data_IF_653648863505
#
_entry.id   IF_653648863505
#
_cell.length_a   1.000
_cell.length_b   1.000
_cell.length_c   1.000
_cell.angle_alpha   90.00
_cell.angle_beta   90.00
_cell.angle_gamma   90.00
#
_symmetry.space_group_name_H-M   'P 1'
#
loop_
_entity.id
_entity.type
_entity.pdbx_description
1 polymer ?
#
# COMPACT_ATOMS: atom_id res chain seq x y z
N UNK A 1 18.17 10.04 49.16
CA UNK A 1 17.60 8.49 48.82
C UNK A 1 16.61 8.51 49.66
N UNK A 2 15.77 9.32 50.39
CA UNK A 2 14.29 8.90 51.00
C UNK A 2 13.41 8.44 50.31
N UNK A 3 12.92 9.35 49.08
CA UNK A 3 12.58 8.48 47.85
C UNK A 3 12.80 7.05 47.68
N UNK A 4 14.03 6.53 47.31
CA UNK A 4 14.19 5.13 46.78
C UNK A 4 13.73 3.98 48.07
N UNK A 5 13.58 4.58 49.75
CA UNK A 5 12.92 3.44 50.46
C UNK A 5 11.83 3.97 50.74
N UNK A 6 10.67 4.76 49.93
CA UNK A 6 9.28 4.77 50.19
C UNK A 6 8.24 3.34 49.32
N UNK A 7 7.20 3.08 49.84
CA UNK A 7 6.92 2.23 49.77
C UNK A 7 6.25 2.79 47.73
N UNK A 8 5.55 3.65 47.72
CA UNK A 8 5.49 4.16 46.36
C UNK A 8 6.46 4.19 45.44
N UNK A 9 8.25 3.67 45.70
CA UNK A 9 9.34 4.00 44.77
C UNK A 9 9.00 2.93 43.84
N UNK A 10 8.96 1.88 43.75
CA UNK A 10 8.68 0.86 42.99
C UNK A 10 7.50 1.19 42.00
N UNK A 11 6.29 1.45 42.09
CA UNK A 11 5.16 2.00 41.61
C UNK A 11 5.24 2.78 40.43
N UNK A 12 6.25 3.80 41.40
CA UNK A 12 6.27 5.19 40.31
C UNK A 12 7.57 4.62 39.01
N UNK A 13 8.56 3.76 39.38
CA UNK A 13 9.33 3.45 38.26
C UNK A 13 8.50 2.84 37.61
N UNK A 14 7.58 1.41 38.17
CA UNK A 14 6.77 0.83 37.12
C UNK A 14 5.88 1.96 36.22
N UNK A 15 4.81 2.99 36.86
CA UNK A 15 4.44 3.58 36.05
C UNK A 15 5.27 4.79 35.18
N UNK A 16 6.52 5.30 35.43
CA UNK A 16 7.26 6.21 34.33
C UNK A 16 7.82 4.53 33.70
N UNK A 17 8.30 3.56 33.76
CA UNK A 17 8.72 2.60 32.59
C UNK A 17 7.48 1.86 31.80
N UNK A 18 6.11 2.51 32.50
CA UNK A 18 5.22 1.73 31.34
C UNK A 18 4.95 3.19 30.48
N UNK A 19 5.73 4.06 30.79
CA UNK A 19 5.43 5.39 29.78
C UNK A 19 6.25 5.48 28.78
N UNK A 20 7.92 4.72 29.40
CA UNK A 20 8.76 4.72 28.27
C UNK A 20 8.18 3.92 27.17
N UNK A 21 8.00 2.43 27.55
CA UNK A 21 7.87 1.40 26.87
C UNK A 21 6.51 1.82 25.62
N UNK A 22 5.99 2.83 25.96
CA UNK A 22 5.18 3.07 24.66
C UNK A 22 5.64 4.11 24.02
N UNK A 23 6.37 5.37 24.43
CA UNK A 23 7.37 5.74 23.58
C UNK A 23 8.22 5.12 22.70
N UNK A 24 8.91 3.79 23.08
CA UNK A 24 10.01 3.38 22.86
C UNK A 24 9.62 2.18 21.56
N UNK A 25 10.24 2.25 20.37
CA UNK A 25 9.90 1.58 19.49
C UNK A 25 10.07 -0.19 19.98
N UNK A 26 9.25 -1.35 19.25
CA UNK A 26 9.64 -2.60 20.36
C UNK A 26 10.76 -2.81 19.91
N UNK A 27 11.94 -2.59 19.06
CA UNK A 27 13.00 -3.34 19.22
C UNK A 27 14.15 -3.13 20.07
N UNK A 28 13.78 -1.99 20.93
CA UNK A 28 14.99 -1.11 22.35
C UNK A 28 14.30 -1.28 23.32
N UNK A 29 12.91 -2.08 23.43
CA UNK A 29 12.50 -2.76 24.55
C UNK A 29 13.59 -3.94 25.71
N UNK A 30 14.41 -4.73 24.99
CA UNK A 30 15.21 -5.27 25.51
C UNK A 30 16.44 -4.63 26.24
N UNK A 31 16.42 -3.77 25.92
CA UNK A 31 17.37 -2.62 26.47
C UNK A 31 16.78 -1.45 27.70
N UNK A 32 15.62 -1.55 27.78
CA UNK A 32 15.20 -1.03 28.74
C UNK A 32 14.92 -1.86 29.85
N UNK A 33 14.20 -3.51 29.53
CA UNK A 33 14.24 -4.89 30.26
C UNK A 33 16.03 -5.29 31.08
N UNK A 34 16.76 -5.04 30.21
CA UNK A 34 18.12 -5.03 30.58
C UNK A 34 18.52 -3.82 31.25
N UNK A 35 18.34 -2.96 31.20
CA UNK A 35 18.68 -1.41 32.54
C UNK A 35 17.56 -1.57 34.08
N UNK A 36 16.40 -2.13 33.80
CA UNK A 36 15.47 -2.64 34.52
C UNK A 36 16.31 -3.71 35.37
N UNK A 37 16.59 -4.84 35.05
CA UNK A 37 17.45 -6.18 35.78
C UNK A 37 18.26 -5.60 36.39
N UNK A 38 19.37 -4.19 36.37
CA UNK A 38 20.68 -3.70 36.86
C UNK A 38 20.11 -2.91 38.04
N UNK A 39 18.70 -2.37 37.62
CA UNK A 39 18.63 -1.28 38.65
C UNK A 39 18.06 -1.49 39.88
N UNK A 40 17.38 -2.86 40.15
CA UNK A 40 17.13 -3.47 41.04
C UNK A 40 17.92 -3.60 42.37
N UNK A 41 19.64 -4.20 41.66
CA UNK A 41 20.47 -4.06 42.78
C UNK A 41 21.11 -2.58 43.26
N UNK A 42 21.04 -1.55 42.77
CA UNK A 42 21.17 0.26 42.91
C UNK A 42 20.19 0.26 43.94
N UNK A 43 18.93 -0.12 44.05
CA UNK A 43 17.39 0.62 44.62
C UNK A 43 18.07 -0.22 45.95
N UNK A 44 18.20 -1.50 46.54
CA UNK A 44 18.87 -1.90 47.72
C UNK A 44 20.00 -1.50 48.47
N UNK A 45 21.36 -1.35 47.34
CA UNK A 45 22.36 -0.39 48.20
C UNK A 45 22.07 0.80 48.59
N UNK A 46 21.04 1.72 48.13
CA UNK A 46 20.51 2.89 48.94
C UNK A 46 19.74 3.12 49.88
N UNK A 47 18.87 1.81 49.95
CA UNK A 47 17.86 1.46 51.27
C UNK A 47 18.97 0.70 52.13
N UNK A 48 19.94 0.34 52.05
CA UNK A 48 20.78 -0.08 52.99
C UNK A 48 21.57 0.93 53.71
N UNK A 49 21.91 1.94 53.26
CA UNK A 49 22.82 3.16 53.40
C UNK A 49 21.80 4.35 54.14
N UNK A 50 20.34 4.64 54.15
CA UNK A 50 19.67 5.58 54.75
C UNK A 50 18.87 4.85 55.71
N UNK A 51 19.53 5.91 56.38
CA UNK A 51 18.06 5.76 57.85
C UNK A 51 17.34 7.46 57.51
N UNK A 52 16.10 7.04 57.55
CA UNK A 52 14.76 8.12 57.27
C UNK A 52 15.01 9.19 58.35
N UNK A 53 15.05 10.42 58.22
CA UNK A 53 14.97 11.30 59.28
C UNK A 53 14.26 12.64 58.82
N UNK A 54 12.65 12.17 58.37
CA UNK A 54 11.99 13.32 57.96
C UNK A 54 11.01 13.54 59.23
N UNK A 55 10.83 14.82 59.15
CA UNK A 55 9.88 15.42 60.13
C UNK A 55 8.19 14.76 60.02
N UNK A 56 7.41 14.50 60.69
CA UNK A 56 6.28 13.54 60.20
C UNK A 56 5.53 14.42 59.20
N UNK A 57 5.52 16.24 59.23
CA UNK A 57 5.27 16.76 58.09
C UNK A 57 5.37 16.75 56.85
N UNK A 58 6.85 16.70 56.53
CA UNK A 58 7.48 16.34 55.83
C UNK A 58 6.97 15.09 54.65
N UNK A 59 7.07 13.78 55.47
CA UNK A 59 6.49 12.39 55.17
C UNK A 59 5.40 13.16 54.40
N UNK A 60 4.50 13.59 55.02
CA UNK A 60 2.98 13.67 54.56
C UNK A 60 2.99 14.46 53.19
N UNK A 61 3.83 15.66 53.18
CA UNK A 61 3.99 16.92 51.68
C UNK A 61 4.57 15.65 50.53
N UNK A 62 5.84 14.79 51.24
CA UNK A 62 6.46 13.55 49.98
C UNK A 62 5.09 12.35 49.72
N UNK A 63 4.39 12.38 50.45
CA UNK A 63 3.63 11.35 50.24
C UNK A 63 2.38 11.46 49.21
N UNK A 64 1.98 12.86 50.06
CA UNK A 64 1.26 13.50 48.44
C UNK A 64 1.65 13.99 47.36
N UNK A 65 2.73 14.23 47.26
CA UNK A 65 3.35 14.58 46.26
C UNK A 65 3.39 13.18 45.36
N UNK A 66 4.26 12.43 45.56
CA UNK A 66 4.37 10.50 45.27
C UNK A 66 2.87 10.35 44.34
N UNK A 67 1.89 10.44 45.41
CA UNK A 67 0.78 10.08 45.15
C UNK A 67 0.35 11.01 43.52
N UNK A 68 0.72 12.19 44.02
CA UNK A 68 -0.45 13.32 42.39
C UNK A 68 0.63 12.88 41.41
N UNK A 69 2.35 12.42 41.75
CA UNK A 69 3.11 12.53 40.21
C UNK A 69 2.71 11.41 39.46
N UNK A 70 2.03 9.92 40.79
CA UNK A 70 2.04 8.60 40.33
C UNK A 70 0.75 8.70 39.00
N UNK A 71 -0.23 9.33 39.37
CA UNK A 71 -1.59 9.84 39.15
C UNK A 71 -1.45 10.46 37.89
N UNK A 72 -0.34 11.11 37.95
CA UNK A 72 0.04 11.96 36.45
C UNK A 72 1.00 11.16 35.51
N UNK A 73 1.82 10.41 35.92
CA UNK A 73 1.95 9.42 34.78
C UNK A 73 1.20 8.59 34.53
N UNK A 74 0.27 7.90 35.40
CA UNK A 74 -0.93 6.69 34.94
C UNK A 74 -1.68 7.64 33.70
N UNK A 75 -2.22 9.18 34.11
CA UNK A 75 -2.99 9.65 32.98
C UNK A 75 -1.87 10.48 31.53
N UNK A 76 -0.60 10.62 31.70
CA UNK A 76 0.09 10.46 30.63
C UNK A 76 0.49 9.26 29.70
N UNK A 77 0.11 8.02 30.51
CA UNK A 77 0.44 6.90 29.37
C UNK A 77 -0.50 6.52 29.24
N UNK A 78 -1.94 7.04 29.73
CA UNK A 78 -3.07 6.49 28.69
C UNK A 78 -3.02 7.41 27.48
N UNK A 79 -2.91 8.69 27.52
CA UNK A 79 -2.65 9.96 26.87
C UNK A 79 -1.43 9.50 25.59
N UNK A 80 -0.45 8.73 26.30
CA UNK A 80 0.51 8.54 25.01
C UNK A 80 0.00 7.02 24.33
N UNK A 81 -0.20 6.18 25.12
CA UNK A 81 -0.99 5.03 24.44
C UNK A 81 -1.99 5.69 23.52
N UNK A 82 -2.95 6.08 23.43
CA UNK A 82 -3.95 6.97 22.73
C UNK A 82 -3.09 7.57 21.49
N UNK A 83 -2.38 8.03 21.97
CA UNK A 83 -1.80 8.68 20.54
C UNK A 83 -1.67 7.92 19.57
N UNK A 84 -0.26 7.05 20.18
CA UNK A 84 0.32 6.09 18.78
C UNK A 84 -0.69 5.35 18.87
N UNK A 85 -1.61 5.01 19.26
CA UNK A 85 -2.60 4.05 18.52
C UNK A 85 -3.61 4.65 17.34
N UNK A 86 -3.92 5.91 17.88
CA UNK A 86 -4.63 6.69 16.64
C UNK A 86 -3.89 6.74 15.33
N UNK A 87 -2.22 7.39 15.29
CA UNK A 87 -1.71 7.14 14.74
C UNK A 87 -1.18 6.29 13.63
N UNK A 88 -0.95 5.21 14.65
CA UNK A 88 -0.54 3.44 13.85
C UNK A 88 -2.06 3.18 13.11
N UNK A 89 -3.59 3.87 13.71
CA UNK A 89 -4.57 2.93 13.49
C UNK A 89 -4.49 3.83 11.84
N UNK A 90 -4.62 5.47 12.12
CA UNK A 90 -4.08 5.93 10.70
C UNK A 90 -3.63 5.79 9.56
N UNK A 91 -2.46 5.07 9.49
CA UNK A 91 -1.00 4.61 9.21
C UNK A 91 -1.76 3.44 8.22
N UNK A 92 -2.20 2.53 9.47
CA UNK A 92 -2.41 1.02 8.41
C UNK A 92 -3.53 1.95 7.67
N UNK A 93 -4.97 2.43 7.76
CA UNK A 93 -6.02 2.53 7.20
C UNK A 93 -5.55 3.57 5.92
N UNK A 94 -4.77 4.48 5.56
CA UNK A 94 -3.56 5.14 4.89
C UNK A 94 -2.95 4.13 3.86
N UNK A 95 -2.71 2.80 3.96
CA UNK A 95 -1.48 1.81 3.50
C UNK A 95 -2.72 0.91 3.11
N UNK A 96 -3.89 0.64 3.38
CA UNK A 96 -4.79 -0.26 3.11
C UNK A 96 -5.54 0.62 1.62
N UNK A 97 -5.62 1.44 2.25
CA UNK A 97 -6.30 2.82 0.85
C UNK A 97 -5.73 2.62 -0.54
N UNK A 98 -4.36 2.94 -0.14
CA UNK A 98 -3.22 2.28 -1.12
C UNK A 98 -2.77 1.07 -1.62
N UNK A 99 -3.04 0.38 -1.09
CA UNK A 99 -3.07 -0.94 -1.75
C UNK A 99 -4.78 -1.59 -2.22
N UNK A 100 -5.64 -1.19 -1.83
CA UNK A 100 -6.69 -0.62 -2.63
C UNK A 100 -6.97 -0.13 -3.79
N UNK A 101 -6.38 0.75 -3.76
CA UNK A 101 -6.06 1.73 -5.37
C UNK A 101 -5.55 1.19 -6.11
N UNK A 102 -4.58 0.21 -5.37
CA UNK A 102 -3.34 -0.26 -6.77
C UNK A 102 -4.07 -1.45 -7.14
N UNK A 103 -4.89 -2.21 -6.43
CA UNK A 103 -6.31 -3.19 -6.55
C UNK A 103 -6.94 -3.10 -7.50
N UNK A 104 -7.51 -1.69 -7.68
CA UNK A 104 -8.69 -1.34 -8.31
C UNK A 104 -7.85 -0.76 -9.79
N UNK A 105 -6.42 -0.30 -9.69
CA UNK A 105 -5.91 -0.27 -10.74
C UNK A 105 -5.77 -1.56 -11.79
N UNK A 106 -4.70 -2.36 -11.14
CA UNK A 106 -4.33 -3.92 -11.71
C UNK A 106 -5.41 -5.10 -11.38
N UNK A 107 -6.08 -4.69 -10.96
CA UNK A 107 -6.93 -6.58 -10.37
C UNK A 107 -6.23 -7.30 -10.31
N UNK A 108 -5.04 -6.99 -8.99
CA UNK A 108 -4.44 -7.94 -8.75
C UNK A 108 -4.35 -8.04 -7.16
N UNK A 109 -4.40 -8.79 -6.36
CA UNK A 109 -4.17 -8.83 -4.61
C UNK A 109 -2.96 -9.00 -4.56
N UNK A 110 -2.40 -7.95 -3.93
CA UNK A 110 -0.39 -8.38 -2.55
C UNK A 110 -1.25 -9.20 -1.97
N UNK A 111 -2.01 -9.96 -1.94
CA UNK A 111 -2.15 -10.73 -0.76
C UNK A 111 -0.81 -12.17 -1.12
N UNK A 112 -0.35 -12.59 -2.14
CA UNK A 112 0.59 -13.97 -1.99
C UNK A 112 2.16 -13.41 -2.29
N UNK A 113 2.20 -12.08 -1.82
CA UNK A 113 3.65 -11.64 -2.11
C UNK A 113 4.85 -11.70 -1.18
N UNK A 114 4.43 -12.06 0.51
CA UNK A 114 4.71 -11.78 1.43
C UNK A 114 5.84 -13.41 1.96
N UNK A 115 5.39 -14.44 1.24
CA UNK A 115 6.14 -15.78 1.34
C UNK A 115 6.88 -16.67 1.33
N UNK A 116 7.44 -15.49 0.01
CA UNK A 116 8.89 -16.05 -1.28
C UNK A 116 9.96 -15.94 -1.23
N UNK A 117 10.38 -16.26 0.61
CA UNK A 117 11.93 -15.49 0.86
C UNK A 117 12.06 -15.85 2.17
N UNK A 118 12.62 -17.52 1.63
CA UNK A 118 13.77 -18.33 2.37
C UNK A 118 13.36 -19.07 3.71
N UNK A 119 12.97 -20.63 3.04
CA UNK A 119 13.65 -21.42 4.50
C UNK A 119 13.50 -22.88 3.71
N UNK A 120 14.70 -23.40 2.84
CA UNK A 120 15.37 -24.63 3.36
C UNK A 120 14.38 -25.56 3.94
N UNK A 121 14.21 -27.27 3.15
CA UNK A 121 15.68 -27.90 3.21
C UNK A 121 15.38 -29.23 2.68
N UNK A 122 15.99 -29.67 2.19
CA UNK A 122 16.67 -31.13 1.62
C UNK A 122 15.49 -32.59 1.14
N UNK A 123 16.18 -32.85 -0.08
CA UNK A 123 16.54 -34.34 -0.32
C UNK A 123 14.80 -35.15 -0.56
N UNK A 124 15.05 -35.71 -2.30
CA UNK A 124 14.70 -37.07 -2.30
C UNK A 124 14.42 -37.29 -3.57
N UNK A 125 15.13 -37.75 -4.35
CA UNK A 125 15.48 -38.48 -5.62
C UNK A 125 14.49 -38.02 -6.97
N UNK A 126 15.29 -38.11 -8.54
CA UNK A 126 14.70 -38.27 -9.71
C UNK A 126 14.73 -39.73 -10.44
N UNK A 127 14.70 -39.98 -11.90
CA UNK A 127 14.35 -38.77 -12.99
C UNK A 127 12.96 -39.45 -13.75
N UNK A 128 12.26 -38.56 -14.80
CA UNK A 128 12.29 -39.22 -16.09
C UNK A 128 11.62 -38.09 -17.28
N UNK A 129 12.65 -37.25 -18.13
CA UNK A 129 13.11 -37.60 -19.31
C UNK A 129 11.87 -36.44 -20.00
N UNK A 130 12.24 -35.51 -20.78
CA UNK A 130 12.48 -35.39 -22.69
C UNK A 130 13.15 -34.19 -22.71
N UNK A 131 14.47 -34.79 -24.03
CA UNK A 131 15.43 -33.98 -24.08
C UNK A 131 15.56 -33.01 -25.45
N UNK A 132 15.64 -32.03 -25.61
CA UNK A 132 16.23 -31.46 -26.96
C UNK A 132 17.38 -30.24 -26.42
N UNK A 133 18.36 -29.91 -25.92
CA UNK A 133 20.05 -30.28 -26.51
C UNK A 133 20.30 -28.52 -26.60
N UNK A 134 21.89 -28.56 -26.34
CA UNK A 134 22.95 -27.66 -25.70
C UNK A 134 23.43 -26.11 -26.43
N UNK A 135 23.20 -25.20 -25.61
CA UNK A 135 24.41 -23.89 -25.96
C UNK A 135 25.14 -23.64 -24.72
N UNK A 136 26.14 -24.06 -24.29
CA UNK A 136 27.05 -23.39 -23.52
C UNK A 136 27.76 -22.00 -24.32
N UNK A 137 27.04 -20.44 -23.48
CA UNK A 137 28.31 -19.74 -23.82
C UNK A 137 28.50 -19.33 -22.70
N UNK A 138 29.68 -19.68 -21.71
CA UNK A 138 30.35 -18.62 -20.29
C UNK A 138 30.31 -17.44 -21.03
N UNK A 139 29.25 -16.61 -19.66
CA UNK A 139 29.28 -14.96 -19.70
C UNK A 139 29.63 -15.00 -18.38
N UNK A 140 30.88 -14.48 -17.89
CA UNK A 140 31.09 -14.38 -16.62
C UNK A 140 30.69 -13.45 -16.03
N UNK A 141 30.34 -13.37 -15.04
CA UNK A 141 30.25 -12.15 -14.03
C UNK A 141 29.17 -10.94 -14.02
N UNK A 142 27.80 -11.50 -13.00
CA UNK A 142 27.02 -10.22 -12.60
C UNK A 142 25.88 -10.83 -12.47
N UNK A 143 25.39 -11.54 -11.25
CA UNK A 143 24.91 -10.63 -10.07
C UNK A 143 24.94 -11.10 -8.23
N UNK A 144 26.01 -10.35 -7.48
CA UNK A 144 26.55 -10.84 -6.24
C UNK A 144 24.97 -10.56 -5.42
N UNK A 145 24.00 -10.34 -5.83
CA UNK A 145 22.10 -9.97 -5.42
C UNK A 145 21.81 -11.14 -5.91
N UNK A 146 20.75 -12.07 -5.25
CA UNK A 146 19.87 -13.11 -5.82
C UNK A 146 18.57 -13.30 -6.03
N UNK A 147 18.54 -11.94 -7.29
CA UNK A 147 17.64 -11.85 -8.21
C UNK A 147 17.96 -13.07 -9.31
N UNK A 148 17.25 -14.40 -9.37
CA UNK A 148 17.89 -15.16 -10.24
C UNK A 148 16.80 -14.63 -11.94
N UNK A 149 17.02 -15.07 -12.90
CA UNK A 149 16.06 -14.66 -13.99
C UNK A 149 14.78 -14.05 -13.89
N UNK A 150 14.57 -12.70 -14.25
CA UNK A 150 13.31 -11.76 -14.11
C UNK A 150 12.15 -12.24 -15.12
N UNK A 151 12.07 -13.49 -14.58
CA UNK A 151 10.31 -13.75 -15.28
C UNK A 151 9.35 -12.87 -14.15
N UNK A 152 8.52 -12.67 -15.07
CA UNK A 152 7.37 -12.12 -14.22
C UNK A 152 6.25 -13.06 -13.45
N UNK A 153 6.07 -12.31 -12.28
CA UNK A 153 5.15 -13.33 -11.58
C UNK A 153 3.84 -13.75 -11.96
N UNK A 154 2.89 -14.77 -11.81
CA UNK A 154 1.99 -14.74 -12.38
C UNK A 154 0.59 -13.84 -12.26
N UNK A 155 0.86 -13.35 -11.33
CA UNK A 155 -0.33 -11.95 -11.32
C UNK A 155 0.45 -10.90 -11.95
N UNK A 156 1.72 -10.47 -12.39
CA UNK A 156 2.17 -9.86 -13.13
C UNK A 156 1.58 -10.07 -14.48
N UNK A 157 1.78 -11.49 -15.10
CA UNK A 157 1.37 -12.01 -16.50
C UNK A 157 0.08 -11.88 -16.23
N UNK A 158 -0.92 -11.97 -15.95
CA UNK A 158 -2.45 -12.22 -15.63
C UNK A 158 -2.65 -10.65 -16.02
N UNK A 159 -1.99 -9.47 -14.99
CA UNK A 159 -2.28 -8.21 -15.25
C UNK A 159 -1.94 -7.84 -16.91
N UNK A 160 -0.53 -8.50 -17.47
CA UNK A 160 -0.25 -8.30 -18.70
C UNK A 160 -1.65 -8.33 -19.61
N UNK A 161 -2.10 -9.82 -20.00
CA UNK A 161 -2.89 -10.09 -20.23
C UNK A 161 -3.86 -9.88 -20.63
N UNK A 162 -4.59 -9.28 -19.41
CA UNK A 162 -5.53 -8.52 -19.35
C UNK A 162 -5.55 -6.87 -20.03
N UNK A 163 -4.62 -6.08 -19.62
CA UNK A 163 -3.76 -5.07 -20.56
C UNK A 163 -4.47 -5.11 -21.99
N UNK A 164 -3.25 -6.28 -22.28
CA UNK A 164 -3.35 -6.61 -23.85
C UNK A 164 -4.43 -6.56 -24.58
N UNK A 165 -5.41 -7.58 -23.58
CA UNK A 165 -7.05 -7.83 -24.38
C UNK A 165 -7.93 -6.39 -24.62
N UNK A 166 -7.90 -5.81 -22.71
CA UNK A 166 -8.57 -4.35 -23.13
C UNK A 166 -7.75 -3.89 -24.15
N UNK A 167 -6.68 -3.31 -24.80
CA UNK A 167 -5.98 -2.14 -25.12
C UNK A 167 -6.60 -2.96 -27.33
N UNK A 168 -6.48 -4.48 -27.24
CA UNK A 168 -6.76 -5.25 -28.35
C UNK A 168 -8.55 -4.83 -28.68
N UNK A 169 -9.24 -4.93 -27.84
CA UNK A 169 -10.77 -4.40 -27.81
C UNK A 169 -10.56 -2.92 -28.19
N UNK A 170 -10.38 -1.88 -27.35
CA UNK A 170 -10.18 -0.51 -27.65
C UNK A 170 -9.77 -0.11 -29.33
N UNK A 171 -8.81 -0.81 -29.56
CA UNK A 171 -8.17 -0.44 -30.74
C UNK A 171 -8.91 -0.85 -31.84
N UNK A 172 -10.03 -2.38 -32.04
CA UNK A 172 -10.40 -2.77 -32.74
C UNK A 172 -11.89 -1.76 -32.71
N UNK A 173 -12.22 -1.55 -31.74
CA UNK A 173 -13.46 -0.58 -31.68
C UNK A 173 -13.16 0.80 -32.59
N UNK A 174 -11.98 1.36 -31.92
CA UNK A 174 -11.63 3.01 -32.24
C UNK A 174 -11.14 2.59 -34.18
N UNK A 175 -10.79 1.65 -34.46
CA UNK A 175 -10.93 1.70 -35.57
C UNK A 175 -12.23 0.98 -36.51
N UNK A 176 -12.83 0.22 -35.64
CA UNK A 176 -14.03 -0.48 -36.70
C UNK A 176 -14.79 1.36 -36.54
N UNK A 177 -14.93 2.48 -35.88
CA UNK A 177 -15.51 3.26 -35.80
C UNK A 177 -14.86 4.51 -36.83
N UNK A 178 -13.37 4.55 -37.04
CA UNK A 178 -12.80 5.32 -37.86
C UNK A 178 -13.13 5.00 -39.56
N UNK A 179 -13.32 3.75 -39.62
CA UNK A 179 -13.41 3.19 -40.74
C UNK A 179 -15.39 3.32 -41.20
N UNK A 180 -15.81 3.70 -40.37
CA UNK A 180 -17.40 3.64 -40.72
C UNK A 180 -17.71 5.25 -40.81
N UNK A 181 -16.94 5.99 -40.26
CA UNK A 181 -16.75 7.78 -40.76
C UNK A 181 -16.43 8.02 -41.82
N UNK A 182 -15.53 7.08 -42.55
CA UNK A 182 -14.54 7.48 -43.71
C UNK A 182 -15.45 6.89 -44.88
N UNK A 183 -16.12 5.55 -44.16
CA UNK A 183 -17.28 5.15 -45.45
C UNK A 183 -18.50 6.27 -45.31
N UNK A 184 -18.59 6.51 -44.22
CA UNK A 184 -20.04 7.61 -44.36
C UNK A 184 -19.55 8.83 -45.40
N UNK A 185 -18.50 8.95 -44.93
CA UNK A 185 -17.78 10.43 -45.46
C UNK A 185 -17.71 9.98 -46.99
N UNK A 186 -17.51 8.98 -47.99
CA UNK A 186 -17.47 8.22 -48.93
C UNK A 186 -18.43 8.39 -49.82
N UNK A 187 -19.50 7.85 -48.86
CA UNK A 187 -20.67 7.58 -49.70
C UNK A 187 -21.68 8.98 -49.87
N UNK A 188 -20.97 9.92 -49.08
CA UNK A 188 -21.77 11.44 -48.77
C UNK A 188 -20.99 12.11 -49.76
N UNK A 189 -19.64 11.96 -50.07
CA UNK A 189 -19.31 12.53 -51.32
C UNK A 189 -19.77 11.96 -52.93
N UNK A 190 -19.94 11.09 -52.70
CA UNK A 190 -20.35 10.05 -54.00
C UNK A 190 -21.96 10.29 -54.13
N UNK A 191 -22.84 10.97 -53.35
CA UNK A 191 -23.76 11.48 -53.51
C UNK A 191 -24.25 12.52 -53.60
N UNK A 192 -22.84 13.32 -53.63
CA UNK A 192 -23.16 14.81 -53.84
C UNK A 192 -23.05 14.87 -55.39
N UNK A 193 -24.58 15.77 -55.78
CA UNK A 193 -24.54 16.18 -56.97
C UNK A 193 -25.24 15.07 -57.69
N UNK A 194 -25.51 13.78 -57.25
CA UNK A 194 -26.75 13.09 -57.60
C UNK A 194 -28.45 13.93 -57.28
N UNK A 195 -29.18 13.74 -58.41
CA UNK A 195 -29.98 13.90 -58.24
C UNK A 195 -31.09 12.78 -57.49
N UNK A 196 -31.83 12.47 -57.03
CA UNK A 196 -33.09 11.57 -56.55
C UNK A 196 -33.29 10.93 -57.67
N UNK A 197 -33.30 9.63 -57.85
CA UNK A 197 -33.87 9.09 -58.96
C UNK A 197 -35.30 9.11 -59.78
N UNK A 198 -35.93 10.00 -58.91
CA UNK A 198 -37.40 10.26 -59.64
C UNK A 198 -37.11 11.87 -60.30
N UNK A 199 -36.82 12.63 -59.44
CA UNK A 199 -36.50 14.06 -59.60
C UNK A 199 -35.93 14.79 -61.23
N UNK A 200 -35.28 13.70 -61.89
CA UNK A 200 -34.50 13.70 -62.71
C UNK A 200 -35.69 13.38 -63.99
N UNK A 201 -36.52 12.35 -63.92
CA UNK A 201 -37.52 12.10 -64.91
C UNK A 201 -38.85 13.49 -64.35
N UNK A 202 -38.86 13.67 -63.51
CA UNK A 202 -39.89 14.66 -63.40
C UNK A 202 -39.40 15.94 -64.09
N UNK A 203 -38.05 16.61 -63.82
CA UNK A 203 -37.34 17.60 -64.53
C UNK A 203 -37.65 17.66 -65.89
N UNK A 204 -36.89 16.52 -66.82
CA UNK A 204 -37.41 15.84 -68.04
C UNK A 204 -39.26 16.16 -68.45
N UNK A 205 -40.08 15.60 -67.91
CA UNK A 205 -41.37 16.22 -68.28
C UNK A 205 -41.50 17.31 -67.94
N UNK A 206 -41.57 17.92 -66.73
CA UNK A 206 -41.45 19.65 -66.81
C UNK A 206 -40.39 20.28 -68.29
N UNK A 207 -39.38 19.84 -68.40
CA UNK A 207 -38.64 20.55 -69.34
C UNK A 207 -39.63 20.30 -70.92
N UNK A 208 -40.07 19.14 -70.92
CA UNK A 208 -41.01 18.89 -72.04
C UNK A 208 -42.36 19.70 -72.36
N UNK A 209 -42.86 19.72 -71.21
CA UNK A 209 -43.86 20.80 -71.22
C UNK A 209 -44.02 22.14 -71.18
N UNK A 210 -43.14 22.55 -70.61
CA UNK A 210 -42.49 24.13 -70.98
C UNK A 210 -40.88 24.52 -72.28
N UNK A 211 -40.99 23.63 -72.87
CA UNK A 211 -39.74 23.73 -73.30
C UNK A 211 -40.08 25.11 -74.60
N UNK A 212 -40.98 25.85 -74.75
CA UNK A 212 -41.21 26.73 -75.60
C UNK A 212 -41.06 27.93 -74.42
N UNK A 213 -41.22 28.25 -73.21
CA UNK A 213 -40.78 29.13 -72.06
C UNK A 213 -39.89 28.44 -70.71
N UNK A 214 -38.84 27.97 -71.03
CA UNK A 214 -38.15 27.20 -69.92
C UNK A 214 -38.22 27.91 -68.41
N UNK A 215 -38.62 29.09 -68.20
CA UNK A 215 -38.33 29.60 -66.94
C UNK A 215 -39.79 29.17 -66.32
N UNK A 216 -39.14 29.05 -64.80
CA UNK A 216 -39.82 28.55 -63.49
C UNK A 216 -40.88 29.80 -63.10
N UNK A 217 -42.26 29.95 -62.94
CA UNK A 217 -43.07 30.74 -62.87
C UNK A 217 -43.05 30.94 -61.23
#
# INVERSE_FOLDING_TARGET
GEMAVHPLCEQLVAAHVGCLRVATPIDHLPLIDAQLAQSSGLLHSYSAHHRPFLSPHDKQELDSFLAQYLMLLCSFREQLQQHVRVHAVEAVMACREIEQSLQDLTGASLEEGMGATMSEDEDEGPPMIMEAAPMDMSSNGHDMMGFGPLVPTDTERSLMERVRQELKIELKQGFKSRIGDVREEILRKRRAGKLPGDTTTILKQWWQEHAKWPYPT
#
